data_IF_832224297789
#
_entry.id   IF_832224297789
#
_cell.length_a   1.000
_cell.length_b   1.000
_cell.length_c   1.000
_cell.angle_alpha   90.00
_cell.angle_beta   90.00
_cell.angle_gamma   90.00
#
_symmetry.space_group_name_H-M   'P 1'
#
loop_
_entity.id
_entity.type
_entity.pdbx_description
1 polymer ?
#
# COMPACT_ATOMS: atom_id res chain seq x y z
N UNK A 1 -8.57 19.24 29.05
CA UNK A 1 -8.79 19.50 27.56
C UNK A 1 -7.55 19.34 26.79
N UNK A 2 -7.19 17.85 25.84
CA UNK A 2 -5.91 17.72 25.63
C UNK A 2 -6.47 17.44 23.82
N UNK A 3 -6.37 18.37 22.99
CA UNK A 3 -6.09 17.58 21.45
C UNK A 3 -5.42 16.48 20.94
N UNK A 4 -6.29 15.35 21.07
CA UNK A 4 -5.45 14.14 20.39
C UNK A 4 -4.86 14.40 19.11
N UNK A 5 -3.91 14.97 18.76
CA UNK A 5 -3.26 15.40 17.40
C UNK A 5 -3.18 13.78 16.60
N UNK A 6 -3.56 13.79 15.77
CA UNK A 6 -3.80 12.66 14.87
C UNK A 6 -2.69 12.14 14.43
N UNK A 7 -1.47 12.10 14.66
CA UNK A 7 0.01 11.17 14.10
C UNK A 7 -0.81 9.54 14.03
N UNK A 8 -0.15 9.47 12.71
CA UNK A 8 -0.35 8.26 12.04
C UNK A 8 0.60 7.30 13.11
N UNK A 9 0.11 6.34 13.49
CA UNK A 9 0.98 5.43 14.28
C UNK A 9 1.63 4.94 13.07
N UNK A 10 3.60 5.14 13.20
CA UNK A 10 4.15 4.48 12.30
C UNK A 10 3.80 2.82 12.80
N UNK A 11 4.22 1.85 11.24
CA UNK A 11 4.04 0.04 11.24
C UNK A 11 4.86 -0.23 12.08
N UNK A 12 4.84 -0.52 13.66
CA UNK A 12 5.68 -0.37 14.69
C UNK A 12 6.83 -1.80 14.60
N UNK A 13 6.47 -2.76 13.40
CA UNK A 13 7.26 -4.11 14.16
C UNK A 13 7.79 -4.21 12.87
N UNK A 14 9.36 -3.85 12.69
CA UNK A 14 10.57 -3.42 11.97
C UNK A 14 10.55 -5.46 11.68
N UNK A 15 10.25 -5.72 12.21
CA UNK A 15 10.09 -7.60 12.32
C UNK A 15 9.29 -7.91 11.13
N UNK A 16 8.06 -7.41 10.84
CA UNK A 16 7.29 -7.82 9.85
C UNK A 16 7.38 -6.79 8.66
N UNK A 17 8.00 -5.55 9.19
CA UNK A 17 8.21 -4.65 7.52
C UNK A 17 10.01 -5.66 6.97
N UNK A 18 10.81 -6.31 7.78
CA UNK A 18 11.92 -7.19 6.74
C UNK A 18 11.38 -8.36 6.59
N UNK A 19 10.23 -8.46 7.24
CA UNK A 19 9.51 -10.05 6.43
C UNK A 19 8.87 -9.60 5.27
N UNK A 20 7.96 -8.56 5.10
CA UNK A 20 7.59 -8.37 4.08
C UNK A 20 8.15 -8.14 2.74
N UNK A 21 9.24 -7.17 3.47
CA UNK A 21 10.33 -6.63 1.93
C UNK A 21 11.22 -8.09 1.83
N UNK A 22 11.85 -8.91 2.12
CA UNK A 22 12.71 -10.01 1.99
C UNK A 22 11.13 -11.19 1.05
N UNK A 23 10.03 -11.19 1.20
CA UNK A 23 8.93 -11.63 0.59
C UNK A 23 8.79 -11.11 -1.15
N UNK A 24 9.53 -9.02 -1.10
CA UNK A 24 8.68 -8.72 -2.18
C UNK A 24 10.54 -8.73 -3.19
N UNK A 25 11.54 -8.75 -2.33
CA UNK A 25 13.06 -8.61 -2.97
C UNK A 25 12.95 -10.33 -3.59
N UNK A 26 12.32 -10.56 -4.81
CA UNK A 26 13.14 -12.33 -5.14
C UNK A 26 14.13 -12.17 -5.84
N UNK A 27 14.44 -11.62 -6.33
CA UNK A 27 16.14 -12.01 -6.60
C UNK A 27 16.93 -11.34 -6.09
N UNK A 28 16.73 -10.56 -4.54
CA UNK A 28 17.51 -10.62 -3.18
C UNK A 28 18.82 -9.23 -3.31
N UNK A 29 18.48 -8.42 -4.47
CA UNK A 29 19.23 -7.74 -4.18
C UNK A 29 19.26 -6.68 -3.49
N UNK A 30 18.27 -6.46 -2.64
CA UNK A 30 18.48 -5.54 -1.26
C UNK A 30 17.64 -4.56 -2.12
N UNK A 31 16.84 -4.14 -2.67
CA UNK A 31 15.96 -3.27 -3.43
C UNK A 31 14.92 -3.92 -3.77
N UNK A 32 14.10 -3.36 -3.87
CA UNK A 32 12.47 -3.59 -4.42
C UNK A 32 12.46 -2.58 -5.83
N UNK A 33 12.29 -3.43 -7.47
CA UNK A 33 11.78 -3.03 -8.42
C UNK A 33 10.25 -2.86 -8.65
N UNK A 34 10.11 -2.12 -9.05
CA UNK A 34 8.86 -1.54 -9.51
C UNK A 34 7.67 -2.82 -10.12
N UNK A 35 8.25 -3.99 -11.16
CA UNK A 35 8.18 -5.52 -11.28
C UNK A 35 7.81 -6.21 -9.87
N UNK A 36 8.63 -5.95 -8.92
CA UNK A 36 8.26 -6.55 -7.68
C UNK A 36 6.94 -5.98 -6.80
N UNK A 37 7.20 -4.90 -6.99
CA UNK A 37 6.23 -4.19 -6.08
C UNK A 37 4.60 -4.58 -6.97
N UNK A 38 5.03 -4.42 -8.16
CA UNK A 38 3.24 -4.45 -8.90
C UNK A 38 2.83 -6.18 -8.36
N UNK A 39 3.56 -7.04 -8.84
CA UNK A 39 3.46 -8.37 -8.18
C UNK A 39 2.99 -8.86 -6.51
N UNK A 40 3.52 -8.32 -5.35
CA UNK A 40 3.44 -8.10 -4.65
C UNK A 40 1.84 -7.61 -4.15
N UNK A 41 1.34 -6.28 -4.93
CA UNK A 41 0.29 -5.49 -4.63
C UNK A 41 -0.88 -6.91 -5.58
N UNK A 42 -0.84 -7.15 -6.61
CA UNK A 42 -1.34 -7.86 -7.42
C UNK A 42 -1.84 -9.07 -6.52
N UNK A 43 -1.00 -9.92 -5.37
CA UNK A 43 -1.17 -11.22 -5.03
C UNK A 43 -2.60 -11.10 -3.64
N UNK A 44 -3.06 -9.89 -3.47
CA UNK A 44 -3.83 -9.29 -2.51
C UNK A 44 -5.56 -9.26 -2.77
N UNK A 45 -5.76 -9.96 -4.26
CA UNK A 45 -6.95 -10.36 -4.40
C UNK A 45 -7.96 -8.99 -5.23
N UNK A 46 -6.62 -8.21 -5.81
CA UNK A 46 -7.35 -6.70 -6.19
C UNK A 46 -6.88 -6.90 -8.14
N UNK A 47 -7.51 -6.50 -8.32
CA UNK A 47 -7.32 -6.26 -10.17
C UNK A 47 -6.21 -5.68 -10.23
N UNK A 48 -5.15 -6.32 -10.87
CA UNK A 48 -3.63 -5.61 -10.96
C UNK A 48 -3.54 -4.30 -10.88
N UNK A 49 -3.00 -3.60 -10.21
CA UNK A 49 -2.34 -2.50 -10.45
C UNK A 49 -2.09 -1.85 -11.79
N UNK A 50 -2.48 -0.60 -12.64
CA UNK A 50 -1.59 -0.37 -13.83
C UNK A 50 -0.32 0.29 -13.53
N UNK A 51 0.33 -0.62 -14.47
CA UNK A 51 2.04 -0.48 -14.25
C UNK A 51 2.45 1.35 -14.07
N UNK A 52 1.43 2.33 -14.79
CA UNK A 52 1.70 3.49 -14.38
C UNK A 52 1.34 4.20 -12.83
N UNK A 53 0.61 3.47 -12.00
CA UNK A 53 0.10 3.72 -10.73
C UNK A 53 1.41 3.16 -9.61
N UNK A 54 2.03 1.87 -10.20
CA UNK A 54 2.66 0.87 -8.94
C UNK A 54 4.27 2.15 -9.26
N UNK A 55 4.27 2.85 -11.08
CA UNK A 55 5.81 3.32 -10.92
C UNK A 55 5.72 4.68 -10.48
N UNK A 56 4.61 5.26 -10.15
CA UNK A 56 4.66 6.86 -9.53
C UNK A 56 4.55 6.19 -8.17
N UNK A 57 3.83 5.69 -7.65
CA UNK A 57 3.99 4.97 -6.24
C UNK A 57 5.93 4.86 -5.98
N UNK A 58 6.92 4.33 -6.82
CA UNK A 58 8.16 4.33 -6.90
C UNK A 58 8.88 5.53 -6.95
N UNK A 59 8.33 6.37 -7.42
CA UNK A 59 8.78 7.73 -8.11
C UNK A 59 8.75 8.70 -6.47
N UNK A 60 7.40 8.78 -5.88
CA UNK A 60 7.09 9.39 -5.11
C UNK A 60 8.21 9.50 -3.63
N UNK A 61 9.05 7.91 -3.38
CA UNK A 61 9.88 7.82 -2.47
C UNK A 61 11.31 7.06 -3.19
N UNK A 62 11.48 7.01 -4.08
CA UNK A 62 12.94 7.54 -4.52
C UNK A 62 13.44 8.72 -4.92
N UNK A 63 14.71 8.42 -4.02
CA UNK A 63 15.17 9.93 -3.20
C UNK A 63 16.50 10.20 -4.14
N UNK A 64 16.84 8.77 -4.84
CA UNK A 64 18.47 8.80 -5.86
C UNK A 64 17.92 8.53 -7.27
N UNK A 65 16.63 8.89 -7.87
CA UNK A 65 16.27 8.57 -9.21
C UNK A 65 16.93 7.17 -9.53
N UNK A 66 16.59 6.31 -9.16
CA UNK A 66 17.55 4.78 -8.94
C UNK A 66 16.29 3.89 -9.78
N UNK A 67 15.06 4.42 -9.83
CA UNK A 67 13.61 4.07 -10.18
C UNK A 67 14.03 2.51 -9.11
N UNK A 68 14.46 2.39 -7.56
CA UNK A 68 14.15 1.58 -7.12
C UNK A 68 14.10 1.69 -5.45
N UNK A 69 13.70 0.83 -4.79
CA UNK A 69 13.53 1.43 -3.23
C UNK A 69 14.15 0.58 -2.17
N UNK A 70 15.16 1.19 -1.15
CA UNK A 70 16.00 0.57 -0.66
C UNK A 70 14.70 0.53 0.59
N UNK A 71 15.55 -0.52 1.97
CA UNK A 71 14.53 -0.79 2.82
C UNK A 71 14.10 0.33 3.99
N UNK A 72 15.13 0.90 3.88
CA UNK A 72 14.17 2.83 4.69
C UNK A 72 13.53 3.36 3.62
N UNK A 73 13.60 2.95 2.55
CA UNK A 73 12.52 4.05 1.30
C UNK A 73 11.24 2.90 1.26
N UNK A 74 11.54 1.66 1.37
CA UNK A 74 10.28 1.07 1.82
C UNK A 74 9.15 0.86 2.68
N UNK A 75 9.91 1.38 4.47
CA UNK A 75 9.25 1.32 5.46
C UNK A 75 8.26 2.95 5.34
N UNK A 76 8.81 3.86 4.68
CA UNK A 76 7.87 5.31 4.53
C UNK A 76 6.99 4.67 2.88
N UNK A 77 6.90 3.94 2.17
CA UNK A 77 6.84 3.63 1.30
C UNK A 77 5.32 2.95 1.68
N UNK A 78 5.36 1.64 2.38
CA UNK A 78 4.63 0.84 2.92
C UNK A 78 3.36 1.54 4.01
N UNK A 79 4.14 2.42 4.50
CA UNK A 79 3.53 3.17 5.56
C UNK A 79 2.38 3.88 4.86
N UNK A 80 2.64 4.59 4.12
CA UNK A 80 2.08 5.60 3.01
C UNK A 80 0.63 4.48 1.86
N UNK A 81 1.06 3.59 1.57
CA UNK A 81 -0.04 2.47 0.98
C UNK A 81 -0.75 2.08 1.64
N UNK A 82 -0.49 1.67 3.12
CA UNK A 82 -1.56 0.74 3.95
C UNK A 82 -2.26 2.07 4.22
N UNK A 83 -2.06 3.00 4.95
CA UNK A 83 -3.20 4.52 4.92
C UNK A 83 -4.03 4.72 3.70
N UNK A 84 -3.30 4.71 2.92
CA UNK A 84 -4.18 5.12 1.71
C UNK A 84 -5.19 4.23 1.10
N UNK A 85 -4.53 2.77 1.15
CA UNK A 85 -6.00 1.10 1.41
C UNK A 85 -6.37 1.44 1.89
N UNK A 86 -6.42 1.64 3.84
CA UNK A 86 -7.50 1.84 4.91
C UNK A 86 -8.73 2.93 4.29
N UNK A 87 -7.82 3.81 3.69
CA UNK A 87 -8.89 5.25 3.77
C UNK A 87 -9.69 4.61 2.28
N UNK A 88 -8.91 4.33 1.31
CA UNK A 88 -9.68 3.43 0.13
C UNK A 88 -11.08 2.46 0.37
N UNK A 89 -10.44 1.37 1.46
CA UNK A 89 -11.58 0.34 1.95
C UNK A 89 -12.48 0.98 2.63
N UNK A 90 -12.36 1.88 3.49
CA UNK A 90 -13.78 2.16 4.52
C UNK A 90 -14.53 2.84 3.10
N UNK A 91 -13.94 3.61 2.07
CA UNK A 91 -14.88 4.45 1.09
C UNK A 91 -15.34 3.34 0.45
N UNK A 92 -14.80 2.03 0.02
CA UNK A 92 -15.63 0.90 -0.86
C UNK A 92 -16.75 0.84 0.44
N UNK A 93 -16.38 0.30 1.60
CA UNK A 93 -17.77 -0.72 2.42
C UNK A 93 -18.43 0.58 2.78
N UNK A 94 -18.37 1.85 2.63
CA UNK A 94 -19.45 2.74 2.82
C UNK A 94 -20.69 2.74 1.73
N UNK A 95 -19.99 2.64 0.37
CA UNK A 95 -20.54 2.60 -0.83
C UNK A 95 -21.19 1.05 -1.26
N UNK A 96 -20.97 0.10 -0.53
CA UNK A 96 -21.30 -1.37 -0.59
C UNK A 96 -22.43 -1.47 0.55
N UNK A 97 -22.15 -0.37 1.73
CA UNK A 97 -23.53 -0.16 2.69
C UNK A 97 -24.63 0.41 2.09
N UNK A 98 -24.20 1.17 1.00
CA UNK A 98 -25.56 2.07 0.35
C UNK A 98 -26.11 1.44 -0.85
N UNK A 99 -26.59 0.08 -1.44
CA UNK A 99 -26.87 -0.75 -1.84
C UNK A 99 -28.52 -0.85 -1.59
N UNK A 100 -29.94 -0.22 -2.12
CA UNK A 100 -30.76 0.41 -1.95
C UNK A 100 -31.75 -1.33 -1.77
N UNK A 101 -32.02 -1.35 -0.23
CA UNK A 101 -32.92 -2.47 0.01
C UNK A 101 -34.14 -2.73 -1.04
N UNK A 102 -33.88 -3.87 -1.43
CA UNK A 102 -34.57 -4.83 -2.74
C UNK A 102 -36.12 -3.56 -2.38
N UNK A 103 -36.38 -3.01 -3.94
CA UNK A 103 -38.02 -2.65 -4.41
C UNK A 103 -39.08 -3.99 -3.88
N UNK A 104 -40.03 -3.90 -3.28
CA UNK A 104 -40.63 -4.60 -3.08
C UNK A 104 -41.63 -5.02 -4.37
N UNK A 105 -41.94 -6.19 -4.81
CA UNK A 105 -41.88 -6.66 -6.18
C UNK A 105 -43.35 -6.76 -5.97
N UNK A 106 -44.30 -5.92 -6.55
CA UNK A 106 -45.58 -5.79 -6.32
C UNK A 106 -46.19 -6.50 -8.13
#
# INVERSE_FOLDING_TARGET
MAGKSSALAPIRDKAFLTSVFESMDRDRTGFISVSELQRALASGNWKPFGEELVLLMVKIFDRDFSNKTDFDQFCTLWSYITNWFNAFKKLLDLIAAHEPAERPCL
#
